data_IF_798213386605
#
_entry.id   IF_798213386605
#
_cell.length_a   1.000
_cell.length_b   1.000
_cell.length_c   1.000
_cell.angle_alpha   90.00
_cell.angle_beta   90.00
_cell.angle_gamma   90.00
#
_symmetry.space_group_name_H-M   'P 1'
#
loop_
_entity.id
_entity.type
_entity.pdbx_description
1 polymer ?
#
# COMPACT_ATOMS: atom_id res chain seq x y z
N UNK A 1 35.31 24.41 10.40
CA UNK A 1 34.89 23.29 9.16
C UNK A 1 34.63 22.47 9.52
N UNK A 2 33.62 21.89 9.28
CA UNK A 2 32.39 20.85 9.54
C UNK A 2 33.21 19.65 9.63
N UNK A 3 32.03 19.17 11.14
CA UNK A 3 32.07 17.73 11.44
C UNK A 3 31.29 17.28 10.06
N UNK A 4 31.91 15.97 9.65
CA UNK A 4 31.03 14.81 9.06
C UNK A 4 30.12 14.11 10.28
N UNK A 5 28.88 14.31 10.27
CA UNK A 5 28.27 13.06 10.78
C UNK A 5 28.45 12.03 10.66
N UNK A 6 29.05 11.30 11.35
CA UNK A 6 29.29 9.29 11.58
C UNK A 6 28.48 8.79 11.18
N UNK A 7 28.11 7.96 10.17
CA UNK A 7 27.49 7.08 9.21
C UNK A 7 26.25 6.20 10.13
N UNK A 8 24.99 6.60 10.17
CA UNK A 8 23.86 5.51 10.18
C UNK A 8 23.97 4.32 9.88
N UNK A 9 24.51 3.33 10.85
CA UNK A 9 24.09 1.97 10.38
C UNK A 9 22.79 1.74 10.09
N UNK A 10 22.78 1.53 8.69
CA UNK A 10 21.46 0.86 7.90
C UNK A 10 21.53 0.00 9.19
N UNK A 11 19.96 -0.18 9.52
CA UNK A 11 19.38 -1.28 10.36
C UNK A 11 19.23 -2.76 9.12
N UNK A 12 19.55 -3.87 9.56
CA UNK A 12 19.87 -4.95 8.49
C UNK A 12 18.19 -5.45 8.68
N UNK A 13 16.86 -4.63 9.01
CA UNK A 13 15.73 -4.78 9.00
C UNK A 13 14.91 -5.07 7.60
N UNK A 14 15.28 -3.60 6.64
CA UNK A 14 15.02 -3.18 5.59
C UNK A 14 14.88 -3.98 4.31
N UNK A 15 13.88 -4.63 4.35
CA UNK A 15 13.84 -5.25 3.02
C UNK A 15 13.93 -4.90 1.82
N UNK A 16 14.22 -3.36 1.82
CA UNK A 16 15.47 -3.01 0.47
C UNK A 16 16.57 -3.54 0.99
N UNK A 17 17.45 -4.27 1.54
CA UNK A 17 18.66 -4.91 1.43
C UNK A 17 18.35 -6.62 0.63
N UNK A 18 17.52 -6.99 1.08
CA UNK A 18 16.98 -8.00 0.74
C UNK A 18 16.71 -8.29 -0.97
N UNK A 19 15.46 -6.93 -1.17
CA UNK A 19 15.69 -7.02 -2.98
C UNK A 19 17.04 -6.54 -3.37
N UNK A 20 17.83 -5.95 -3.03
CA UNK A 20 19.08 -6.12 -3.79
C UNK A 20 19.89 -6.80 -3.07
N UNK A 21 19.71 -8.22 -2.76
CA UNK A 21 20.77 -9.26 -3.15
C UNK A 21 19.92 -10.20 -4.25
N UNK A 22 18.60 -9.99 -4.08
CA UNK A 22 17.66 -11.44 -5.30
C UNK A 22 17.78 -10.78 -6.81
N UNK A 23 19.27 -10.05 -6.65
CA UNK A 23 19.25 -10.00 -8.06
C UNK A 23 20.24 -10.67 -9.27
N UNK A 24 19.40 -11.71 -9.83
CA UNK A 24 20.47 -11.91 -11.18
C UNK A 24 19.39 -10.76 -13.06
N UNK A 25 20.26 -9.86 -13.02
CA UNK A 25 20.09 -9.35 -14.27
C UNK A 25 18.62 -9.50 -14.96
N UNK A 26 17.39 -8.49 -14.34
CA UNK A 26 16.37 -8.27 -15.41
C UNK A 26 16.31 -6.84 -14.96
N UNK A 27 16.66 -5.68 -16.27
CA UNK A 27 16.45 -4.59 -15.91
C UNK A 27 14.53 -3.73 -15.26
N UNK A 28 14.01 -4.72 -15.86
CA UNK A 28 12.42 -4.27 -15.34
C UNK A 28 12.30 -4.61 -13.84
N UNK A 29 12.93 -5.57 -13.48
CA UNK A 29 11.92 -6.02 -11.92
C UNK A 29 12.80 -4.92 -10.99
N UNK A 30 13.97 -4.27 -11.00
CA UNK A 30 15.06 -3.59 -10.65
C UNK A 30 13.86 -2.04 -10.89
N UNK A 31 13.55 -1.77 -11.50
CA UNK A 31 12.61 -0.64 -11.91
C UNK A 31 11.28 -0.73 -11.13
N UNK A 32 10.76 -1.88 -11.32
CA UNK A 32 9.34 -2.28 -10.70
C UNK A 32 9.85 -1.94 -8.75
N UNK A 33 11.01 -2.33 -8.28
CA UNK A 33 11.19 -2.94 -7.51
C UNK A 33 11.65 -0.90 -6.85
N UNK A 34 12.01 -0.55 -7.26
CA UNK A 34 12.32 0.37 -7.05
C UNK A 34 11.58 1.81 -7.06
N UNK A 35 10.49 1.72 -7.98
CA UNK A 35 9.31 2.37 -7.90
C UNK A 35 8.55 2.37 -6.61
N UNK A 36 8.27 1.04 -6.16
CA UNK A 36 7.54 0.67 -4.40
C UNK A 36 8.36 0.72 -3.55
N UNK A 37 9.84 0.68 -3.64
CA UNK A 37 10.68 1.44 -3.11
C UNK A 37 10.82 2.47 -2.17
N UNK A 38 10.67 3.72 -3.16
CA UNK A 38 10.57 4.97 -2.83
C UNK A 38 9.21 5.26 -2.40
N UNK A 39 8.51 4.38 -2.61
CA UNK A 39 6.62 4.72 -2.14
C UNK A 39 6.59 3.70 -0.74
N UNK A 40 7.47 2.81 -0.24
CA UNK A 40 7.71 1.60 0.93
C UNK A 40 8.28 2.79 1.67
N UNK A 41 8.10 3.70 1.93
CA UNK A 41 8.93 4.90 2.65
C UNK A 41 7.86 5.44 3.77
N UNK A 42 8.33 6.24 4.63
CA UNK A 42 7.58 6.87 6.46
C UNK A 42 6.60 7.90 5.44
N UNK A 43 6.83 8.52 4.78
CA UNK A 43 6.83 9.67 3.40
C UNK A 43 5.90 8.96 2.56
N UNK A 44 6.01 7.91 2.07
CA UNK A 44 5.49 7.11 0.21
C UNK A 44 3.44 7.25 0.87
N UNK A 45 3.51 6.45 0.34
CA UNK A 45 1.63 5.95 0.04
C UNK A 45 1.73 4.26 0.67
N UNK A 46 2.58 3.89 1.13
CA UNK A 46 2.79 2.70 1.43
C UNK A 46 3.58 2.63 2.87
N UNK A 47 3.36 1.75 3.98
CA UNK A 47 4.38 1.47 5.08
C UNK A 47 5.12 -0.18 4.98
N UNK A 48 6.01 -0.25 5.63
CA UNK A 48 6.68 -1.68 5.98
C UNK A 48 5.77 -2.52 5.76
N UNK A 49 4.75 -2.69 6.20
CA UNK A 49 3.84 -3.64 5.75
C UNK A 49 3.73 -4.22 4.70
N UNK A 50 3.17 -3.64 3.85
CA UNK A 50 3.39 -4.18 2.19
C UNK A 50 4.40 -4.87 2.20
N UNK A 51 5.76 -4.10 2.43
CA UNK A 51 6.74 -5.02 2.22
C UNK A 51 6.94 -6.71 3.17
N UNK A 52 6.23 -6.41 4.11
CA UNK A 52 5.76 -7.99 4.68
C UNK A 52 5.24 -8.69 3.76
N UNK A 53 3.82 -7.68 3.19
CA UNK A 53 3.17 -8.64 2.26
C UNK A 53 3.79 -9.33 1.09
N UNK A 54 4.97 -8.71 0.16
CA UNK A 54 5.75 -8.90 -0.64
C UNK A 54 6.67 -10.34 -0.09
N UNK A 55 6.55 -9.86 0.72
CA UNK A 55 7.79 -11.01 1.39
C UNK A 55 7.14 -12.55 2.00
N UNK A 56 5.98 -12.62 1.70
CA UNK A 56 4.87 -13.55 2.06
C UNK A 56 5.16 -14.69 0.39
N UNK A 57 5.48 -13.83 -1.12
CA UNK A 57 5.17 -14.34 -2.24
C UNK A 57 6.43 -15.52 -2.25
N UNK A 58 5.94 -16.08 -2.65
CA UNK A 58 6.81 -17.64 -2.90
C UNK A 58 6.70 -18.31 -4.41
N UNK A 59 7.45 -18.99 -4.73
CA UNK A 59 7.67 -19.70 -6.22
C UNK A 59 6.51 -20.11 -6.74
N UNK A 60 5.94 -21.07 -4.86
CA UNK A 60 4.12 -21.81 -5.37
C UNK A 60 3.09 -20.55 -5.25
N UNK A 61 3.23 -19.26 -4.71
CA UNK A 61 2.37 -18.46 -5.06
C UNK A 61 3.01 -17.37 -5.86
N UNK A 62 2.90 -16.93 -6.70
CA UNK A 62 4.09 -15.73 -7.05
C UNK A 62 3.23 -14.40 -7.37
N UNK A 63 1.60 -14.64 -7.39
CA UNK A 63 0.63 -13.94 -7.11
C UNK A 63 -0.20 -13.24 -5.87
N UNK A 64 0.46 -14.05 -5.07
CA UNK A 64 0.19 -13.51 -3.46
C UNK A 64 -0.19 -11.96 -2.96
N UNK A 65 0.58 -11.11 -3.34
CA UNK A 65 0.90 -9.66 -3.36
C UNK A 65 -0.38 -9.22 -4.44
N UNK A 66 -0.36 -9.36 -5.46
CA UNK A 66 -1.12 -9.20 -5.96
C UNK A 66 -2.62 -9.08 -6.29
N UNK A 67 -2.97 -10.67 -5.33
CA UNK A 67 -4.40 -10.97 -5.00
C UNK A 67 -4.82 -10.26 -3.36
N UNK A 68 -3.65 -9.83 -2.21
CA UNK A 68 -4.12 -9.54 -1.10
C UNK A 68 -4.79 -7.64 -1.36
N UNK A 69 -3.73 -7.60 -2.60
CA UNK A 69 -4.12 -5.77 -2.97
C UNK A 69 -5.85 -5.89 -3.71
N UNK A 70 -5.49 -6.56 -4.78
CA UNK A 70 -7.25 -7.08 -5.20
C UNK A 70 -8.19 -7.02 -4.34
N UNK A 71 -7.86 -7.52 -3.25
CA UNK A 71 -9.08 -8.29 -2.03
C UNK A 71 -8.94 -6.96 -1.48
N UNK A 72 -8.41 -5.98 -1.66
CA UNK A 72 -8.61 -4.92 -0.54
C UNK A 72 -9.14 -3.49 -1.07
N UNK A 73 -8.87 -3.55 -2.45
CA UNK A 73 -9.74 -2.67 -3.21
C UNK A 73 -11.06 -2.92 -3.80
N UNK A 74 -11.32 -4.24 -3.79
CA UNK A 74 -12.83 -5.08 -3.59
C UNK A 74 -13.45 -4.46 -2.25
N UNK A 75 -13.14 -4.86 -1.52
CA UNK A 75 -13.29 -4.47 -0.42
C UNK A 75 -13.61 -3.61 0.27
N UNK A 76 -12.44 -2.49 0.01
CA UNK A 76 -12.79 -1.00 0.18
C UNK A 76 -13.25 -0.19 -0.39
N UNK A 77 -13.69 -0.49 -1.82
CA UNK A 77 -14.45 0.26 -2.69
C UNK A 77 -15.96 0.06 -1.95
N UNK A 78 -15.97 -1.69 -1.60
CA UNK A 78 -17.55 -1.96 -0.79
C UNK A 78 -17.75 -0.67 0.21
N UNK A 79 -16.95 -0.97 0.82
CA UNK A 79 -17.01 -0.02 2.68
C UNK A 79 -17.09 1.50 2.13
N UNK A 80 -16.66 2.34 0.88
CA UNK A 80 -16.97 3.78 0.49
C UNK A 80 -17.90 3.78 -0.11
N UNK A 81 -18.80 2.82 -0.71
CA UNK A 81 -19.83 2.69 -1.76
C UNK A 81 -20.95 3.32 -0.80
N UNK A 82 -20.94 1.86 0.46
CA UNK A 82 -21.99 1.76 1.56
C UNK A 82 -21.44 3.26 2.62
N UNK A 83 -20.41 3.57 2.53
CA UNK A 83 -20.67 4.90 3.39
C UNK A 83 -21.11 5.99 2.43
N UNK A 84 -21.11 6.12 1.42
CA UNK A 84 -21.57 7.32 0.81
C UNK A 84 -22.98 7.78 0.47
N UNK A 85 -23.78 5.96 1.01
CA UNK A 85 -25.30 5.98 0.98
C UNK A 85 -25.67 6.02 2.41
N UNK A 86 -24.86 5.75 3.07
CA UNK A 86 -24.85 6.53 4.92
C UNK A 86 -25.33 8.00 4.77
N UNK A 87 -24.26 8.43 4.66
CA UNK A 87 -24.24 10.12 4.37
C UNK A 87 -25.52 10.49 4.15
N UNK A 88 -26.03 9.95 3.06
CA UNK A 88 -27.33 10.64 2.17
C UNK A 88 -28.95 9.94 2.89
N UNK A 89 -28.57 8.67 3.18
CA UNK A 89 -29.97 8.68 4.33
C UNK A 89 -29.27 8.75 5.68
N UNK A 90 -28.43 8.86 6.42
CA UNK A 90 -28.51 9.32 7.89
C UNK A 90 -27.49 10.33 7.94
N UNK A 91 -27.96 11.48 7.59
CA UNK A 91 -26.99 12.64 7.78
C UNK A 91 -26.62 12.82 9.47
N UNK A 92 -25.41 13.09 9.67
CA UNK A 92 -25.09 13.34 10.97
C UNK A 92 -24.98 12.25 11.83
N UNK A 93 -25.14 11.11 11.55
CA UNK A 93 -24.94 9.44 12.10
C UNK A 93 -23.21 9.67 12.49
N UNK A 94 -22.65 10.36 13.01
CA UNK A 94 -21.42 10.30 13.36
C UNK A 94 -21.00 8.72 14.19
N UNK A 95 -21.55 8.04 14.50
CA UNK A 95 -21.46 6.86 15.13
C UNK A 95 -21.01 5.89 13.74
N UNK A 96 -22.12 6.06 13.07
CA UNK A 96 -22.32 5.18 12.16
C UNK A 96 -20.71 5.23 10.94
N UNK A 97 -20.76 6.69 10.77
CA UNK A 97 -19.67 7.06 9.87
C UNK A 97 -18.27 6.58 10.46
N UNK A 98 -18.17 6.59 11.77
CA UNK A 98 -17.26 6.51 12.29
C UNK A 98 -16.62 4.98 12.20
N UNK A 99 -18.00 4.16 11.94
CA UNK A 99 -17.40 2.50 12.37
C UNK A 99 -17.31 2.24 10.66
N UNK A 100 -18.05 2.90 9.75
CA UNK A 100 -17.34 2.61 8.48
C UNK A 100 -16.30 2.79 7.79
N UNK A 101 -15.49 3.96 8.66
CA UNK A 101 -13.95 4.20 8.29
C UNK A 101 -13.14 3.55 9.57
N UNK A 102 -13.86 3.08 10.48
CA UNK A 102 -12.85 2.24 11.23
C UNK A 102 -12.20 0.31 10.82
N UNK A 103 -13.52 0.42 9.79
CA UNK A 103 -13.65 -0.72 9.02
C UNK A 103 -12.33 -0.42 7.96
N UNK A 104 -12.68 0.68 7.02
CA UNK A 104 -11.53 0.98 6.12
C UNK A 104 -9.88 1.35 6.68
N UNK A 105 -10.03 1.48 7.77
CA UNK A 105 -8.53 2.07 8.14
C UNK A 105 -7.82 0.58 8.74
N UNK A 106 -8.84 -0.36 9.28
CA UNK A 106 -8.39 -1.77 9.21
C UNK A 106 -7.87 -2.67 8.19
N UNK A 107 -8.59 -2.11 6.78
CA UNK A 107 -8.12 -2.57 5.48
C UNK A 107 -7.18 -2.57 5.07
N UNK A 108 -6.70 -0.98 5.18
CA UNK A 108 -5.74 0.07 5.03
C UNK A 108 -4.17 -0.78 6.02
N UNK A 109 -4.83 -1.05 6.87
CA UNK A 109 -3.38 -1.50 7.86
C UNK A 109 -2.78 -2.98 7.32
N UNK A 110 -4.08 -3.88 7.19
CA UNK A 110 -3.24 -5.12 6.58
C UNK A 110 -2.62 -4.87 5.38
N UNK A 111 -2.46 -3.97 4.26
CA UNK A 111 -1.87 -3.84 3.20
C UNK A 111 -0.88 -2.67 3.34
N UNK A 112 -0.59 -2.14 4.49
CA UNK A 112 0.40 -0.75 4.87
C UNK A 112 -0.21 0.56 3.81
N UNK A 113 -1.32 0.61 3.39
CA UNK A 113 -2.06 1.96 2.61
C UNK A 113 -1.81 3.35 3.71
N UNK A 114 -0.63 3.66 4.22
CA UNK A 114 -0.46 4.17 4.92
C UNK A 114 -0.99 5.95 4.70
N UNK A 115 -1.06 6.53 3.82
CA UNK A 115 -2.04 7.83 3.26
C UNK A 115 -3.36 7.45 3.41
N UNK A 116 -3.82 6.79 2.94
CA UNK A 116 -5.48 6.21 3.12
C UNK A 116 -5.48 6.22 4.88
N UNK A 117 -4.93 5.30 5.88
CA UNK A 117 -5.15 5.01 6.92
C UNK A 117 -5.00 6.33 7.25
N UNK A 118 -4.50 7.47 7.51
CA UNK A 118 -3.94 8.70 7.68
C UNK A 118 -5.28 9.30 7.47
N UNK A 119 -5.64 9.60 6.33
CA UNK A 119 -7.20 10.02 5.86
C UNK A 119 -8.42 9.34 6.62
N UNK A 120 -8.48 7.96 7.15
CA UNK A 120 -9.58 7.85 7.85
C UNK A 120 -9.32 8.24 9.11
N UNK A 121 -8.07 8.06 9.79
CA UNK A 121 -7.81 8.69 11.15
C UNK A 121 -8.12 9.99 11.38
N UNK A 122 -8.01 11.14 10.23
CA UNK A 122 -8.42 12.54 10.26
C UNK A 122 -9.79 12.22 10.31
N UNK A 123 -10.52 11.69 10.18
CA UNK A 123 -12.27 11.71 9.13
C UNK A 123 -12.84 11.21 10.69
N UNK A 124 -12.13 10.22 11.87
CA UNK A 124 -12.31 9.48 12.44
C UNK A 124 -12.28 10.60 13.66
N UNK A 125 -11.37 11.80 13.78
CA UNK A 125 -11.66 12.75 14.74
C UNK A 125 -12.79 13.90 14.40
N UNK A 126 -12.52 13.95 13.42
CA UNK A 126 -13.77 14.73 12.92
C UNK A 126 -15.15 14.33 13.22
N UNK A 127 -15.31 13.06 13.33
CA UNK A 127 -16.62 11.89 14.08
C UNK A 127 -16.45 12.59 15.42
N UNK A 128 -15.71 12.23 16.19
CA UNK A 128 -15.51 12.71 17.26
C UNK A 128 -15.77 14.15 17.73
N UNK A 129 -15.45 15.15 16.95
CA UNK A 129 -15.26 16.66 17.29
C UNK A 129 -17.24 16.96 16.30
N UNK A 130 -17.90 15.68 16.31
CA UNK A 130 -19.24 16.26 15.67
C UNK A 130 -19.32 17.25 14.34
N UNK A 131 -18.18 16.96 13.57
CA UNK A 131 -17.66 18.51 12.52
C UNK A 131 -17.76 17.64 10.91
N UNK A 132 -19.18 17.86 10.64
CA UNK A 132 -19.64 17.13 9.85
C UNK A 132 -19.35 17.63 8.46
N UNK A 133 -18.54 19.17 7.92
CA UNK A 133 -17.88 19.65 6.86
C UNK A 133 -16.40 18.68 7.25
N UNK A 134 -15.89 18.71 8.31
CA UNK A 134 -14.61 17.72 8.56
C UNK A 134 -14.72 16.86 8.06
N UNK A 135 -15.30 16.08 8.28
CA UNK A 135 -15.85 14.46 7.83
C UNK A 135 -16.02 14.43 6.26
N UNK A 136 -16.85 15.23 5.14
CA UNK A 136 -17.42 15.60 4.60
C UNK A 136 -15.39 15.49 3.73
N UNK A 137 -15.04 16.74 3.98
CA UNK A 137 -13.67 17.02 3.40
C UNK A 137 -12.18 15.75 3.50
N UNK A 138 -12.54 15.18 4.57
CA UNK A 138 -11.67 13.80 5.16
C UNK A 138 -12.22 13.10 3.93
N UNK A 139 -12.96 12.44 3.87
CA UNK A 139 -13.84 11.47 3.01
C UNK A 139 -13.07 11.85 1.18
N UNK A 140 -13.20 12.98 1.16
CA UNK A 140 -12.93 13.18 -0.11
C UNK A 140 -11.55 12.94 -0.64
N UNK A 141 -10.60 13.07 0.56
CA UNK A 141 -9.13 12.81 0.97
C UNK A 141 -9.13 11.58 0.63
N UNK A 142 -10.03 10.61 1.71
CA UNK A 142 -9.72 9.38 1.72
C UNK A 142 -9.98 8.80 0.07
N UNK A 143 -10.67 9.49 -0.61
CA UNK A 143 -11.43 8.78 -1.80
C UNK A 143 -10.46 8.78 -2.62
N UNK A 144 -8.86 10.46 -2.78
CA UNK A 144 -7.85 11.10 -4.10
C UNK A 144 -7.09 10.22 -3.42
N UNK A 145 -6.76 9.73 -2.04
CA UNK A 145 -5.73 8.69 -1.55
C UNK A 145 -5.85 7.13 -2.45
N UNK A 146 -6.74 6.63 -2.12
CA UNK A 146 -7.20 5.30 -2.20
C UNK A 146 -7.04 4.82 -4.29
N UNK A 147 -7.43 6.24 -4.82
CA UNK A 147 -7.24 6.02 -6.48
C UNK A 147 -6.16 6.28 -6.51
N UNK A 148 -5.59 6.84 -6.22
CA UNK A 148 -3.97 7.32 -6.67
C UNK A 148 -3.05 6.37 -5.81
N UNK A 149 -3.24 5.52 -4.66
CA UNK A 149 -2.76 4.22 -4.06
C UNK A 149 -2.96 3.05 -5.65
N UNK A 150 -4.42 3.34 -5.85
CA UNK A 150 -4.66 1.79 -7.56
C UNK A 150 -3.84 1.84 -8.22
N UNK A 151 -3.54 3.26 -8.30
CA UNK A 151 -2.86 3.78 -9.80
C UNK A 151 -1.42 2.99 -9.72
N UNK A 152 -1.09 3.45 -8.37
CA UNK A 152 0.55 3.36 -8.06
C UNK A 152 0.66 1.84 -8.21
N UNK A 153 -0.25 0.93 -7.40
CA UNK A 153 -0.06 -0.75 -7.25
C UNK A 153 -0.25 -1.41 -8.51
N UNK A 154 -1.53 -0.78 -9.35
CA UNK A 154 -1.50 -1.32 -10.80
C UNK A 154 -0.29 -1.45 -11.79
N UNK A 155 0.45 -0.14 -11.78
CA UNK A 155 1.34 0.08 -12.17
C UNK A 155 2.78 -0.69 -11.98
N UNK A 156 2.62 -1.01 -10.91
CA UNK A 156 3.69 -1.77 -10.05
C UNK A 156 4.46 -3.10 -10.36
N UNK A 157 2.50 -3.92 -10.66
CA UNK A 157 2.24 -5.13 -10.73
C UNK A 157 2.27 -5.38 -12.48
N UNK A 158 2.01 -4.57 -13.16
CA UNK A 158 2.14 -4.21 -14.56
C UNK A 158 3.94 -4.13 -15.05
N UNK A 159 4.48 -3.71 -14.42
CA UNK A 159 5.79 -3.53 -14.13
C UNK A 159 6.56 -4.89 -13.84
N UNK A 160 6.45 -5.74 -13.06
CA UNK A 160 6.32 -6.77 -12.14
C UNK A 160 5.94 -7.89 -13.79
N UNK A 161 4.94 -7.88 -14.15
CA UNK A 161 4.68 -8.90 -14.86
C UNK A 161 5.35 -9.11 -16.49
N UNK A 162 5.82 -7.18 -16.78
CA UNK A 162 6.49 -7.34 -18.20
C UNK A 162 8.29 -7.44 -17.48
N UNK A 163 8.63 -7.70 -16.51
CA UNK A 163 9.55 -8.38 -15.95
C UNK A 163 9.84 -10.11 -15.72
N UNK A 164 8.98 -10.11 -16.31
CA UNK A 164 9.38 -12.08 -16.31
C UNK A 164 9.43 -12.82 -14.93
N UNK A 165 8.69 -13.78 -14.73
CA UNK A 165 9.88 -14.32 -13.60
C UNK A 165 11.30 -14.86 -13.41
N UNK A 166 11.29 -15.03 -12.44
CA UNK A 166 12.89 -14.96 -12.49
C UNK A 166 13.57 -16.55 -12.82
N UNK A 167 13.46 -16.69 -14.01
CA UNK A 167 13.76 -18.29 -14.42
C UNK A 167 14.91 -18.20 -13.99
N UNK A 168 15.24 -19.33 -13.72
CA UNK A 168 16.74 -20.07 -13.46
C UNK A 168 16.88 -20.42 -14.66
N UNK A 169 17.45 -19.82 -15.53
CA UNK A 169 18.71 -20.76 -16.87
C UNK A 169 19.05 -21.46 -16.08
N UNK A 170 18.43 -22.76 -16.00
CA UNK A 170 19.09 -24.19 -16.01
C UNK A 170 19.76 -24.38 -17.71
N UNK A 171 20.52 -24.04 -18.11
CA UNK A 171 21.14 -24.89 -19.42
C UNK A 171 21.49 -26.58 -19.47
N UNK A 172 20.35 -26.99 -20.70
CA UNK A 172 20.81 -28.11 -20.95
C UNK A 172 22.03 -28.37 -20.86
N UNK A 173 22.57 -29.50 -20.14
CA UNK A 173 23.81 -29.72 -20.11
C UNK A 173 23.67 -30.78 -21.55
N UNK A 174 24.65 -30.18 -22.41
CA UNK A 174 24.56 -31.27 -23.92
C UNK A 174 25.63 -32.08 -23.39
N UNK A 175 25.49 -33.26 -24.15
CA UNK A 175 25.64 -34.43 -24.72
C UNK A 175 25.71 -35.46 -23.78
#
# INVERSE_FOLDING_TARGET
>A
MSLFPTGVAASPRCSLFRWKRKLPNQLGRAKAVRSVGDECSPRGYLDEQFCQVEDLQDEANPNFAEEVVSLFFKDSARVMLNFEQAIEKHPKDFARWDAHMQQLKGSCSSIGASRVKNECTSFRNFCGEENAEGCTRSFQKVKREHAVLRQKLESYFQLLRQAGPAGTATRPAGK
#
